data_IF_180894162073
#
_entry.id   IF_180894162073
#
_cell.length_a   1.000
_cell.length_b   1.000
_cell.length_c   1.000
_cell.angle_alpha   90.00
_cell.angle_beta   90.00
_cell.angle_gamma   90.00
#
_symmetry.space_group_name_H-M   'P 1'
#
loop_
_entity.id
_entity.type
_entity.pdbx_description
1 polymer ?
#
# COMPACT_ATOMS: atom_id res chain seq x y z
N UNK A 1 0.89 -14.64 26.18
CA UNK A 1 1.71 -13.48 25.45
C UNK A 1 2.00 -13.79 24.53
N UNK A 2 1.49 -13.52 23.14
CA UNK A 2 2.27 -13.77 21.75
C UNK A 2 3.01 -12.05 21.48
N UNK A 3 3.57 -12.03 20.86
CA UNK A 3 3.94 -11.19 20.03
C UNK A 3 3.78 -10.94 18.66
N UNK A 4 3.63 -10.43 18.15
CA UNK A 4 3.38 -10.25 16.71
C UNK A 4 3.62 -8.93 16.17
N UNK A 5 5.00 -9.32 14.85
CA UNK A 5 5.34 -7.85 14.54
C UNK A 5 4.36 -7.94 13.13
N UNK A 6 3.96 -6.37 12.57
CA UNK A 6 3.74 -6.71 11.16
C UNK A 6 3.49 -5.06 10.75
N UNK A 7 4.63 -5.58 9.12
CA UNK A 7 5.17 -4.58 8.46
C UNK A 7 4.67 -3.96 7.33
N UNK A 8 4.60 -2.46 6.88
CA UNK A 8 4.28 -2.60 5.48
C UNK A 8 5.91 -1.98 4.94
N UNK A 9 5.90 -2.38 3.22
CA UNK A 9 6.86 -2.14 2.19
C UNK A 9 6.60 -2.22 0.82
N UNK A 10 6.46 -0.58 0.83
CA UNK A 10 6.34 -0.53 -0.91
C UNK A 10 7.90 -1.52 -2.03
N UNK A 11 8.08 -2.60 -2.74
CA UNK A 11 9.23 -2.78 -3.37
C UNK A 11 9.44 -2.10 -4.16
N UNK A 12 9.00 -0.99 -4.96
CA UNK A 12 9.36 -0.44 -6.04
C UNK A 12 9.47 -1.12 -7.15
N UNK A 13 8.37 -1.34 -8.09
CA UNK A 13 8.17 -1.84 -9.23
C UNK A 13 8.75 -3.71 -8.80
N UNK A 14 8.72 -3.97 -7.96
CA UNK A 14 9.95 -5.40 -7.63
C UNK A 14 9.59 -6.36 -8.40
N UNK A 15 10.92 -6.93 -9.37
CA UNK A 15 10.43 -7.94 -10.57
C UNK A 15 11.89 -8.28 -11.45
N UNK A 16 11.80 -9.63 -11.86
CA UNK A 16 12.82 -9.59 -12.65
C UNK A 16 13.38 -8.71 -13.73
N UNK A 17 14.42 -8.14 -13.74
CA UNK A 17 14.74 -7.69 -14.73
C UNK A 17 15.68 -8.16 -16.17
N UNK A 18 15.47 -7.37 -17.32
CA UNK A 18 15.82 -8.02 -18.70
C UNK A 18 17.12 -7.79 -18.36
N UNK A 19 17.81 -9.13 -19.38
CA UNK A 19 19.03 -9.50 -19.25
C UNK A 19 19.93 -7.77 -19.99
N UNK A 20 20.56 -7.54 -19.16
CA UNK A 20 21.79 -5.98 -19.71
C UNK A 20 21.26 -5.36 -19.01
N UNK A 21 19.95 -4.94 -18.34
CA UNK A 21 19.37 -4.23 -17.53
C UNK A 21 19.90 -4.05 -15.38
N UNK A 22 19.93 -2.61 -15.23
CA UNK A 22 20.36 -2.06 -14.33
C UNK A 22 19.69 -1.72 -13.14
N UNK A 23 19.52 -1.53 -12.07
CA UNK A 23 20.03 -2.84 -11.10
C UNK A 23 19.40 -4.51 -11.61
N UNK A 24 20.00 -5.27 -11.12
CA UNK A 24 19.98 -6.65 -11.63
C UNK A 24 18.69 -7.08 -10.20
N UNK A 25 17.63 -8.25 -10.42
CA UNK A 25 17.02 -8.65 -9.11
C UNK A 25 18.10 -9.14 -8.20
N UNK A 26 18.93 -9.72 -8.78
CA UNK A 26 20.28 -10.41 -7.74
C UNK A 26 20.70 -8.93 -6.84
N UNK A 27 21.02 -7.52 -7.54
CA UNK A 27 21.62 -6.72 -6.64
C UNK A 27 20.58 -6.55 -5.82
N UNK A 28 19.33 -6.21 -6.05
CA UNK A 28 18.10 -5.66 -5.47
C UNK A 28 17.86 -6.31 -4.26
N UNK A 29 17.79 -7.93 -4.25
CA UNK A 29 17.74 -9.13 -3.41
C UNK A 29 18.83 -8.54 -2.62
N UNK A 30 20.11 -8.64 -2.92
CA UNK A 30 21.41 -8.59 -2.05
C UNK A 30 21.23 -6.88 -1.00
N UNK A 31 20.37 -6.27 -1.46
CA UNK A 31 20.15 -4.88 -0.40
C UNK A 31 19.10 -5.50 0.27
N UNK A 32 18.00 -5.37 -0.44
CA UNK A 32 16.80 -5.50 0.36
C UNK A 32 16.13 -6.62 1.52
N UNK A 33 16.86 -7.68 1.15
CA UNK A 33 16.96 -9.26 1.95
C UNK A 33 17.15 -8.66 3.68
N UNK A 34 18.26 -8.07 4.07
CA UNK A 34 18.72 -7.59 5.07
C UNK A 34 17.69 -6.47 5.55
N UNK A 35 16.91 -6.09 5.23
CA UNK A 35 15.76 -5.36 5.41
C UNK A 35 14.82 -5.90 5.92
N UNK A 36 14.47 -6.79 5.07
CA UNK A 36 13.19 -7.94 5.12
C UNK A 36 14.13 -8.81 6.53
N UNK A 37 15.20 -9.12 6.88
CA UNK A 37 15.31 -9.89 8.03
C UNK A 37 15.47 -9.12 9.26
N UNK A 38 15.40 -7.57 9.29
CA UNK A 38 15.33 -6.94 10.41
C UNK A 38 13.73 -6.70 10.66
N UNK A 39 13.00 -5.90 9.68
CA UNK A 39 11.78 -6.38 9.79
C UNK A 39 10.99 -7.19 10.81
N UNK A 40 11.39 -8.73 10.83
CA UNK A 40 10.96 -10.06 11.75
C UNK A 40 9.76 -9.64 11.96
N UNK A 41 9.23 -9.45 10.83
CA UNK A 41 8.10 -9.29 10.27
C UNK A 41 6.77 -11.08 10.78
N UNK A 42 5.68 -11.11 11.72
CA UNK A 42 4.92 -12.38 11.73
C UNK A 42 4.41 -12.07 10.31
N UNK A 43 3.50 -10.82 10.12
CA UNK A 43 2.58 -10.29 9.00
C UNK A 43 3.71 -9.17 8.11
N UNK A 44 4.00 -9.27 6.68
CA UNK A 44 4.63 -8.32 6.08
C UNK A 44 3.12 -8.44 4.76
N UNK A 45 3.44 -6.73 4.76
CA UNK A 45 2.22 -6.39 3.45
C UNK A 45 3.45 -5.43 2.40
N UNK A 46 3.27 -6.38 1.37
CA UNK A 46 4.07 -5.68 0.22
C UNK A 46 3.18 -5.20 -0.40
N UNK A 47 3.61 -3.77 -1.30
CA UNK A 47 3.62 -3.33 -2.61
C UNK A 47 4.40 -2.92 -3.74
N UNK A 48 3.60 -3.53 -5.13
CA UNK A 48 4.30 -2.85 -6.02
C UNK A 48 5.10 -4.47 -6.77
N UNK A 49 4.72 -5.45 -6.09
CA UNK A 49 5.19 -6.45 -6.15
C UNK A 49 4.73 -6.92 -8.11
N UNK A 50 5.58 -7.63 -8.84
CA UNK A 50 5.39 -7.64 -10.02
C UNK A 50 4.95 -9.26 -10.52
N UNK A 51 3.97 -9.90 -11.20
CA UNK A 51 4.11 -11.38 -11.18
C UNK A 51 4.95 -11.36 -12.66
N UNK A 52 5.99 -12.93 -12.42
CA UNK A 52 6.45 -13.00 -13.46
C UNK A 52 6.15 -14.48 -14.31
N UNK A 53 5.87 -14.61 -15.31
CA UNK A 53 5.85 -15.83 -16.16
C UNK A 53 6.40 -16.91 -16.62
N UNK A 54 6.04 -17.96 -16.51
CA UNK A 54 6.72 -19.17 -17.14
C UNK A 54 5.92 -19.96 -18.36
N UNK A 55 6.99 -20.56 -18.72
CA UNK A 55 5.81 -21.09 -19.89
C UNK A 55 5.27 -22.56 -19.20
N UNK A 56 3.82 -22.69 -19.75
CA UNK A 56 2.80 -23.47 -18.80
C UNK A 56 2.56 -23.34 -17.76
N UNK A 57 2.65 -22.27 -16.68
CA UNK A 57 2.42 -22.29 -15.27
C UNK A 57 1.41 -20.67 -15.60
N UNK A 58 0.65 -20.70 -14.28
CA UNK A 58 0.26 -19.63 -13.63
C UNK A 58 0.87 -18.31 -13.79
N UNK A 59 0.91 -17.24 -13.68
CA UNK A 59 1.87 -16.27 -13.34
C UNK A 59 1.93 -16.13 -11.76
N UNK A 60 3.18 -16.16 -11.66
CA UNK A 60 3.42 -16.13 -9.83
C UNK A 60 4.44 -14.55 -9.35
N UNK A 61 4.52 -14.91 -8.37
CA UNK A 61 5.05 -13.69 -7.43
C UNK A 61 6.83 -14.70 -7.14
N UNK A 62 7.31 -14.77 -8.19
CA UNK A 62 8.67 -15.64 -7.94
C UNK A 62 9.79 -15.02 -8.05
N UNK A 63 9.89 -13.44 -8.21
CA UNK A 63 10.89 -12.76 -7.68
C UNK A 63 10.50 -12.44 -5.85
N UNK A 64 9.78 -12.58 -5.79
CA UNK A 64 9.26 -11.97 -3.91
C UNK A 64 9.51 -13.22 -3.02
N UNK A 65 9.25 -14.53 -3.79
CA UNK A 65 9.36 -15.47 -3.07
C UNK A 65 11.30 -15.89 -2.91
N UNK A 66 12.10 -15.25 -4.23
CA UNK A 66 13.20 -15.56 -4.28
C UNK A 66 13.98 -14.21 -3.27
N UNK A 67 13.11 -13.21 -2.90
CA UNK A 67 13.32 -12.39 -1.97
C UNK A 67 13.56 -13.11 -0.62
N UNK A 68 12.35 -13.27 -0.40
CA UNK A 68 12.17 -14.24 1.20
C UNK A 68 12.48 -15.63 1.45
N UNK A 69 13.22 -16.00 0.44
CA UNK A 69 14.10 -16.97 0.46
C UNK A 69 14.89 -16.64 1.63
N UNK A 70 15.33 -17.79 3.00
CA UNK A 70 16.01 -17.39 3.73
C UNK A 70 16.43 -16.66 4.78
N UNK A 71 14.34 -15.60 4.92
CA UNK A 71 14.26 -14.80 5.81
C UNK A 71 13.09 -16.04 6.76
N UNK A 72 12.57 -15.01 7.76
CA UNK A 72 11.25 -15.36 8.63
C UNK A 72 10.52 -15.50 7.74
N UNK A 73 10.15 -14.96 6.80
CA UNK A 73 8.90 -15.22 5.95
C UNK A 73 9.26 -16.25 4.57
N UNK A 74 10.50 -16.91 4.20
CA UNK A 74 10.71 -18.30 4.17
C UNK A 74 9.75 -19.14 3.85
N UNK A 75 8.91 -19.43 3.00
CA UNK A 75 7.88 -20.40 2.35
C UNK A 75 6.34 -19.89 3.60
N UNK A 76 6.12 -18.47 3.33
CA UNK A 76 5.00 -18.20 4.24
C UNK A 76 3.50 -18.37 3.06
N UNK A 77 2.91 -18.56 3.86
CA UNK A 77 1.62 -18.33 2.78
C UNK A 77 1.48 -16.77 2.12
N UNK A 78 1.41 -16.38 0.83
CA UNK A 78 1.29 -15.62 -0.05
C UNK A 78 0.06 -15.12 -0.38
N UNK A 79 -0.61 -13.97 0.52
CA UNK A 79 -1.81 -13.81 -0.22
C UNK A 79 -2.13 -12.68 -0.88
N UNK A 80 -2.42 -12.86 -2.73
CA UNK A 80 -1.75 -11.66 -3.42
C UNK A 80 -3.30 -11.65 -4.14
N UNK A 81 -3.38 -10.06 -4.29
CA UNK A 81 -4.63 -9.30 -5.28
C UNK A 81 -4.29 -10.03 -6.72
N UNK A 82 -5.08 -10.19 -7.57
CA UNK A 82 -5.26 -11.29 -8.92
C UNK A 82 -6.59 -10.72 -9.77
N UNK A 83 -6.24 -10.41 -10.87
CA UNK A 83 -7.09 -10.57 -11.97
C UNK A 83 -8.21 -11.57 -12.24
N UNK A 84 -8.28 -12.69 -11.86
CA UNK A 84 -8.79 -13.56 -11.41
C UNK A 84 -8.49 -14.80 -10.35
N UNK A 85 -8.83 -16.23 -10.43
CA UNK A 85 -8.49 -16.88 -9.32
C UNK A 85 -7.22 -17.59 -9.55
N UNK A 86 -6.53 -17.76 -10.40
CA UNK A 86 -5.56 -18.61 -11.00
C UNK A 86 -4.76 -17.87 -10.99
N UNK A 87 -4.07 -16.90 -11.57
CA UNK A 87 -3.08 -16.20 -11.43
C UNK A 87 -2.93 -14.33 -11.14
N UNK A 88 -1.63 -13.92 -10.38
CA UNK A 88 -1.57 -12.65 -10.23
C UNK A 88 -1.19 -11.35 -11.18
N UNK A 89 -1.32 -10.71 -10.60
CA UNK A 89 -1.70 -9.08 -11.82
C UNK A 89 -0.11 -9.18 -12.48
N UNK A 90 -0.11 -8.89 -13.80
CA UNK A 90 1.42 -8.52 -14.19
C UNK A 90 2.21 -7.62 -13.57
N UNK A 91 1.51 -6.50 -13.17
CA UNK A 91 2.13 -5.49 -12.35
C UNK A 91 1.29 -5.12 -11.15
N UNK A 92 2.30 -4.97 -10.11
CA UNK A 92 1.93 -4.12 -9.11
C UNK A 92 1.08 -4.75 -8.27
N UNK A 93 0.93 -5.86 -7.60
CA UNK A 93 0.35 -6.84 -6.77
C UNK A 93 0.57 -6.34 -5.28
N UNK A 94 -0.80 -6.11 -4.75
CA UNK A 94 -0.77 -6.13 -3.26
C UNK A 94 -0.25 -7.76 -2.71
N UNK A 95 0.34 -7.83 -1.66
CA UNK A 95 0.72 -9.04 -0.92
C UNK A 95 0.72 -9.16 0.50
N UNK A 96 0.13 -10.31 1.01
CA UNK A 96 0.49 -10.18 2.52
C UNK A 96 0.79 -11.50 2.25
N UNK A 97 2.42 -11.89 3.12
CA UNK A 97 3.13 -12.72 3.63
C UNK A 97 3.08 -12.80 4.87
N UNK A 98 2.59 -13.84 5.33
CA UNK A 98 2.51 -14.44 6.17
C UNK A 98 2.53 -16.37 6.79
N UNK A 99 2.79 -16.58 8.13
CA UNK A 99 2.58 -18.35 8.86
C UNK A 99 1.82 -18.31 9.26
N UNK A 100 1.25 -17.33 9.65
CA UNK A 100 -0.15 -17.61 10.44
C UNK A 100 -1.06 -17.94 9.67
N UNK A 101 -2.24 -18.57 10.01
CA UNK A 101 -3.59 -19.18 9.06
C UNK A 101 -4.17 -18.02 9.11
N UNK A 102 -4.27 -18.08 7.47
CA UNK A 102 -5.02 -17.59 6.84
C UNK A 102 -6.71 -17.27 6.86
N UNK A 103 -7.29 -17.07 7.37
CA UNK A 103 -9.23 -17.38 7.07
C UNK A 103 -10.04 -17.37 6.16
N UNK A 104 -9.37 -16.38 5.51
CA UNK A 104 -10.16 -15.85 4.65
C UNK A 104 -9.42 -14.66 4.54
N UNK A 105 -9.50 -14.34 2.71
CA UNK A 105 -8.94 -12.93 2.33
C UNK A 105 -10.04 -12.89 0.76
N UNK A 106 -9.95 -11.20 0.44
CA UNK A 106 -10.88 -10.90 -0.72
C UNK A 106 -9.79 -9.86 -0.92
N UNK A 107 -10.21 -9.19 -2.10
CA UNK A 107 -10.10 -8.18 -2.64
C UNK A 107 -10.91 -7.16 -3.04
N UNK A 108 -11.18 -5.90 -3.11
CA UNK A 108 -12.33 -5.11 -3.27
C UNK A 108 -11.66 -4.31 -4.17
N UNK A 109 -12.61 -3.41 -5.52
CA UNK A 109 -12.47 -2.70 -6.46
C UNK A 109 -13.61 -2.24 -6.82
N UNK A 110 -13.93 -1.15 -6.43
CA UNK A 110 -15.57 -0.21 -6.47
C UNK A 110 -16.55 -1.38 -5.83
N UNK A 111 -16.31 -1.98 -5.04
CA UNK A 111 -17.47 -2.87 -4.66
C UNK A 111 -18.41 -2.35 -3.64
N UNK A 112 -17.75 -1.19 -2.76
CA UNK A 112 -18.40 -0.28 -1.73
C UNK A 112 -19.06 1.12 -2.07
N UNK A 113 -17.67 1.30 -2.79
CA UNK A 113 -17.76 2.80 -3.79
C UNK A 113 -18.14 2.38 -5.20
N UNK A 114 -18.77 3.24 -5.75
CA UNK A 114 -19.12 3.00 -6.92
C UNK A 114 -18.20 3.87 -7.76
N UNK A 115 -18.04 3.44 -9.33
CA UNK A 115 -16.95 4.05 -9.90
C UNK A 115 -17.53 5.42 -10.40
N UNK A 116 -16.48 6.47 -9.93
CA UNK A 116 -16.62 7.80 -10.68
C UNK A 116 -16.55 7.91 -11.81
N UNK A 117 -17.49 8.78 -12.25
CA UNK A 117 -17.57 9.17 -13.55
C UNK A 117 -17.33 10.79 -13.74
N UNK A 118 -16.45 10.63 -15.02
CA UNK A 118 -16.29 12.36 -15.27
C UNK A 118 -15.74 12.22 -16.56
N UNK A 119 -15.93 13.36 -17.40
CA UNK A 119 -16.00 13.78 -18.90
C UNK A 119 -14.82 14.83 -18.92
N UNK A 120 -13.41 14.48 -19.46
CA UNK A 120 -12.23 14.49 -19.74
C UNK A 120 -12.24 16.04 -21.02
N UNK A 121 -12.78 17.06 -20.17
CA UNK A 121 -12.86 18.10 -21.49
C UNK A 121 -11.35 18.67 -22.07
N UNK A 122 -10.19 18.64 -21.58
CA UNK A 122 -9.11 18.53 -22.17
C UNK A 122 -8.40 17.57 -22.94
N UNK A 123 -9.67 16.29 -23.10
CA UNK A 123 -8.85 15.27 -24.09
C UNK A 123 -9.04 15.78 -25.78
N UNK A 124 -8.09 15.34 -26.17
CA UNK A 124 -8.47 15.28 -27.34
C UNK A 124 -8.15 13.84 -28.33
N UNK A 125 -9.40 13.51 -28.87
CA UNK A 125 -10.68 14.38 -29.29
C UNK A 125 -11.41 14.72 -27.30
N UNK A 126 -11.93 15.30 -27.36
CA UNK A 126 -12.60 15.27 -26.04
C UNK A 126 -13.56 14.50 -25.99
N UNK A 127 -13.98 13.60 -24.77
CA UNK A 127 -14.78 13.05 -24.23
C UNK A 127 -16.69 13.48 -24.59
N UNK A 128 -16.93 12.78 -25.51
CA UNK A 128 -18.92 12.95 -25.78
C UNK A 128 -19.27 12.72 -24.71
N UNK A 129 -19.44 12.40 -23.20
CA UNK A 129 -19.78 12.15 -22.19
C UNK A 129 -19.13 11.75 -20.87
N UNK A 130 -19.55 12.01 -20.07
CA UNK A 130 -19.10 11.48 -18.39
C UNK A 130 -18.34 9.34 -18.85
N UNK A 131 -17.19 9.46 -18.60
CA UNK A 131 -16.66 7.92 -19.08
C UNK A 131 -16.48 7.33 -17.23
N UNK A 132 -16.62 6.18 -16.94
CA UNK A 132 -16.15 5.68 -15.66
C UNK A 132 -14.22 6.13 -15.13
N UNK A 133 -13.82 6.83 -14.33
CA UNK A 133 -12.85 6.82 -13.69
C UNK A 133 -12.65 5.74 -12.75
N UNK A 134 -11.70 4.46 -12.91
CA UNK A 134 -11.74 3.26 -12.23
C UNK A 134 -10.52 3.32 -11.53
N UNK A 135 -10.16 2.84 -10.77
CA UNK A 135 -9.18 2.64 -10.02
C UNK A 135 -8.11 1.37 -10.56
N UNK A 136 -6.88 1.60 -10.70
CA UNK A 136 -6.03 0.54 -10.91
C UNK A 136 -5.81 -0.33 -10.19
N UNK A 137 -5.42 -0.58 -8.97
CA UNK A 137 -5.32 -1.76 -7.80
C UNK A 137 -6.79 -1.58 -6.72
N UNK A 138 -6.71 -2.83 -6.53
CA UNK A 138 -7.73 -3.44 -5.50
C UNK A 138 -7.26 -3.06 -4.26
N UNK A 139 -7.89 -3.09 -3.06
CA UNK A 139 -7.55 -3.20 -1.88
C UNK A 139 -7.51 -4.64 -1.17
N UNK A 140 -6.22 -5.06 -1.03
CA UNK A 140 -6.58 -6.27 -0.37
C UNK A 140 -6.69 -6.68 1.51
N UNK A 141 -7.81 -7.46 1.61
CA UNK A 141 -8.12 -8.11 2.93
C UNK A 141 -8.16 -9.13 3.58
N UNK A 142 -7.25 -9.80 4.49
CA UNK A 142 -7.40 -10.71 4.87
C UNK A 142 -7.85 -10.65 6.65
N UNK A 143 -8.38 -12.27 6.67
CA UNK A 143 -8.38 -12.48 8.22
C UNK A 143 -7.48 -13.28 8.77
N UNK A 144 -6.95 -13.15 9.78
CA UNK A 144 -5.22 -13.89 10.14
C UNK A 144 -5.71 -14.35 11.79
N UNK A 145 -5.98 -15.53 11.42
CA UNK A 145 -5.97 -15.97 13.16
C UNK A 145 -4.43 -15.97 13.85
N UNK A 146 -4.48 -14.57 15.28
CA UNK A 146 -2.95 -15.12 15.65
C UNK A 146 -2.95 -15.52 16.82
N UNK A 147 -4.14 -16.11 17.31
CA UNK A 147 -4.08 -17.59 18.33
C UNK A 147 -4.71 -18.34 18.40
N UNK A 148 -3.74 -19.70 18.28
CA UNK A 148 -4.53 -20.70 17.65
C UNK A 148 -4.98 -21.17 19.45
N UNK A 149 -4.46 -20.76 20.70
CA UNK A 149 -5.04 -21.15 21.94
C UNK A 149 -6.06 -20.65 22.12
N UNK A 150 -6.50 -19.31 21.47
CA UNK A 150 -7.89 -18.59 21.82
C UNK A 150 -8.56 -18.20 20.64
N UNK A 151 -9.38 -19.26 20.45
CA UNK A 151 -10.71 -19.37 18.88
C UNK A 151 -11.21 -17.65 19.21
N UNK A 152 -11.03 -17.51 17.68
CA UNK A 152 -11.80 -15.88 18.05
C UNK A 152 -10.60 -14.52 17.80
N UNK A 153 -9.40 -15.15 17.76
CA UNK A 153 -8.47 -13.63 17.77
C UNK A 153 -8.21 -13.50 16.57
N UNK A 154 -8.91 -13.15 15.80
CA UNK A 154 -8.97 -12.68 14.06
C UNK A 154 -8.27 -11.34 14.07
N UNK A 155 -7.40 -11.13 13.72
CA UNK A 155 -6.96 -9.75 13.24
C UNK A 155 -7.31 -9.37 11.46
N UNK A 156 -8.05 -8.43 10.82
CA UNK A 156 -8.00 -7.93 10.15
C UNK A 156 -7.04 -7.17 9.47
N UNK A 157 -6.16 -7.68 8.81
CA UNK A 157 -5.01 -6.74 8.02
C UNK A 157 -5.66 -6.23 6.47
N UNK A 158 -5.91 -5.29 6.10
CA UNK A 158 -6.16 -4.19 4.78
C UNK A 158 -5.08 -3.34 4.29
N UNK A 159 -4.24 -4.27 2.91
CA UNK A 159 -3.26 -3.49 2.60
C UNK A 159 -3.30 -2.66 1.55
N UNK A 160 -3.05 -1.58 1.35
CA UNK A 160 -3.62 -0.42 0.34
C UNK A 160 -2.48 -0.09 -0.43
N UNK A 161 -2.42 0.03 -2.17
CA UNK A 161 -1.89 1.19 -2.64
C UNK A 161 -2.59 1.85 -3.62
N UNK A 162 -2.42 3.30 -2.80
CA UNK A 162 -3.71 4.57 -3.33
C UNK A 162 -2.92 4.65 -4.61
N UNK A 163 -3.92 5.67 -5.40
CA UNK A 163 -3.22 5.80 -6.80
C UNK A 163 -1.88 7.50 -6.21
N UNK A 164 -0.70 7.23 -7.06
CA UNK A 164 -0.06 8.13 -6.75
C UNK A 164 -0.72 9.65 -6.61
N UNK A 165 0.23 10.89 -6.00
CA UNK A 165 0.34 12.34 -6.83
C UNK A 165 0.31 12.37 -7.91
N UNK A 166 1.17 11.62 -8.73
CA UNK A 166 1.12 12.19 -10.64
C UNK A 166 0.24 12.08 -11.50
N UNK A 167 -0.14 13.17 -11.92
CA UNK A 167 -0.92 13.56 -12.41
C UNK A 167 -1.87 12.25 -13.56
N UNK A 168 -2.63 11.42 -13.51
CA UNK A 168 -3.40 10.81 -14.58
C UNK A 168 -3.73 11.13 -16.12
N UNK A 169 -2.94 10.35 -16.98
CA UNK A 169 -2.84 10.72 -18.31
C UNK A 169 -4.14 11.18 -18.64
N UNK A 170 -4.24 12.37 -19.64
CA UNK A 170 -5.15 13.03 -20.55
C UNK A 170 -4.79 12.29 -21.98
N UNK A 171 -5.60 11.89 -22.64
CA UNK A 171 -5.50 11.51 -23.85
C UNK A 171 -4.96 12.69 -24.96
N UNK A 172 -4.06 12.36 -25.24
CA UNK A 172 -3.63 13.62 -26.54
C UNK A 172 -3.22 14.88 -26.06
N UNK A 173 -3.31 15.15 -24.63
CA UNK A 173 -2.05 16.07 -24.06
C UNK A 173 -1.00 15.69 -22.95
N UNK A 174 -0.56 14.39 -23.33
CA UNK A 174 1.02 14.22 -22.77
C UNK A 174 1.67 13.92 -24.42
N UNK A 175 3.03 14.57 -24.32
CA UNK A 175 3.36 15.29 -25.70
C UNK A 175 4.61 13.85 -25.58
N UNK A 176 5.23 13.72 -24.33
CA UNK A 176 6.05 12.46 -24.70
C UNK A 176 6.31 12.18 -22.88
N UNK A 177 5.29 10.58 -23.01
CA UNK A 177 4.81 9.65 -22.00
C UNK A 177 6.69 9.93 -21.18
N UNK A 178 7.61 9.71 -21.75
CA UNK A 178 8.99 8.98 -20.74
C UNK A 178 9.19 10.55 -19.96
N UNK A 179 8.79 11.79 -20.54
CA UNK A 179 9.25 12.87 -19.86
C UNK A 179 7.93 13.62 -18.94
N UNK A 180 6.75 12.86 -19.10
CA UNK A 180 5.58 13.50 -18.80
C UNK A 180 5.07 14.87 -18.81
N UNK A 181 5.78 15.71 -20.59
CA UNK A 181 5.55 16.67 -20.72
C UNK A 181 4.45 16.95 -21.46
N UNK A 182 3.43 17.69 -20.41
CA UNK A 182 2.17 18.10 -20.57
C UNK A 182 2.03 19.08 -21.41
N UNK A 183 1.01 19.49 -22.43
CA UNK A 183 0.51 20.57 -23.81
C UNK A 183 0.23 21.49 -22.73
N UNK A 184 -0.66 21.87 -22.10
CA UNK A 184 -1.03 22.63 -21.29
C UNK A 184 -1.24 22.35 -19.51
N UNK A 185 -1.04 23.74 -18.85
CA UNK A 185 -1.27 23.77 -17.51
C UNK A 185 -3.14 23.15 -16.80
N UNK A 186 -3.49 23.47 -18.20
CA UNK A 186 -5.04 23.13 -17.77
C UNK A 186 -5.24 21.03 -17.99
N UNK A 187 -5.14 20.77 -18.71
CA UNK A 187 -4.73 19.38 -19.01
C UNK A 187 -4.01 18.25 -17.96
N UNK A 188 -2.46 18.84 -17.26
CA UNK A 188 -2.06 18.79 -16.12
C UNK A 188 -3.12 19.27 -15.11
N UNK A 189 -3.57 19.97 -14.50
CA UNK A 189 -4.25 20.10 -13.48
C UNK A 189 -5.96 19.45 -13.66
N UNK A 190 -6.61 19.02 -14.86
CA UNK A 190 -7.65 18.07 -14.86
C UNK A 190 -6.86 16.52 -14.36
N UNK A 191 -5.71 15.75 -15.07
CA UNK A 191 -5.04 14.94 -14.54
C UNK A 191 -4.71 15.00 -12.99
N UNK A 192 -4.05 15.92 -12.49
CA UNK A 192 -4.07 15.93 -10.97
C UNK A 192 -5.48 15.65 -10.53
N UNK A 193 -6.59 16.36 -10.69
CA UNK A 193 -7.89 16.25 -10.74
C UNK A 193 -8.13 14.86 -10.40
N UNK A 194 -8.04 14.12 -11.67
CA UNK A 194 -8.48 12.19 -11.74
C UNK A 194 -7.41 11.71 -10.60
N UNK A 195 -6.36 11.60 -10.79
CA UNK A 195 -5.66 10.88 -9.34
C UNK A 195 -6.44 11.22 -8.11
N UNK A 196 -6.47 12.43 -7.96
CA UNK A 196 -7.15 12.66 -6.23
C UNK A 196 -8.39 11.88 -6.50
N UNK A 197 -9.60 12.37 -7.31
CA UNK A 197 -10.43 11.50 -7.28
C UNK A 197 -10.23 9.92 -7.17
N UNK A 198 -9.39 9.22 -8.21
CA UNK A 198 -9.34 7.75 -7.82
C UNK A 198 -8.66 7.54 -6.42
N UNK A 199 -7.57 8.05 -5.48
CA UNK A 199 -6.92 7.75 -4.27
C UNK A 199 -8.37 8.21 -3.24
N UNK A 200 -9.26 9.34 -3.40
CA UNK A 200 -10.07 9.98 -2.51
C UNK A 200 -11.55 8.53 -2.32
N UNK A 201 -11.40 7.91 -3.79
CA UNK A 201 -12.72 7.03 -3.94
C UNK A 201 -12.16 5.63 -3.77
N UNK A 202 -10.75 5.13 -3.22
CA UNK A 202 -10.59 4.50 -2.66
C UNK A 202 -10.02 4.35 -1.71
N UNK A 203 -9.59 5.44 -0.70
CA UNK A 203 -9.65 5.74 0.51
C UNK A 203 -11.61 6.02 1.20
N UNK A 204 -12.13 6.06 0.65
CA UNK A 204 -13.83 5.82 1.11
C UNK A 204 -13.83 4.26 0.91
N UNK A 205 -13.61 3.72 -0.03
CA UNK A 205 -13.72 2.23 -0.17
C UNK A 205 -13.06 1.16 1.28
N UNK A 206 -11.92 1.98 1.71
CA UNK A 206 -11.29 1.30 2.96
C UNK A 206 -12.55 2.17 4.16
N UNK A 207 -12.44 3.13 3.86
CA UNK A 207 -13.36 3.62 5.12
C UNK A 207 -14.80 3.00 5.29
N UNK A 208 -15.29 2.21 4.50
CA UNK A 208 -16.84 1.66 4.37
C UNK A 208 -16.60 0.21 4.65
N UNK A 209 -15.31 -0.06 3.91
CA UNK A 209 -14.83 -1.61 4.82
C UNK A 209 -14.36 -1.57 6.18
N UNK A 210 -14.21 -0.73 6.70
CA UNK A 210 -13.81 -1.03 7.75
C UNK A 210 -14.98 -0.58 8.92
N UNK A 211 -15.91 0.68 8.29
CA UNK A 211 -17.09 0.57 9.23
C UNK A 211 -18.29 -0.48 9.18
N UNK A 212 -18.05 -1.45 8.29
CA UNK A 212 -18.69 -2.96 8.02
C UNK A 212 -18.28 -3.77 9.00
N UNK A 213 -16.69 -3.72 9.05
CA UNK A 213 -15.94 -4.97 10.10
C UNK A 213 -16.78 -4.70 11.45
N UNK A 214 -16.55 -3.32 12.05
CA UNK A 214 -17.31 -2.56 13.17
C UNK A 214 -18.28 -2.44 13.82
N UNK A 215 -18.94 -2.67 12.55
CA UNK A 215 -20.90 -3.03 12.88
C UNK A 215 -21.34 -3.77 12.73
N UNK A 216 -20.32 -4.93 12.18
CA UNK A 216 -20.77 -6.91 12.27
C UNK A 216 -19.94 -6.95 13.79
N UNK A 217 -18.77 -6.74 14.14
CA UNK A 217 -17.46 -6.80 15.44
C UNK A 217 -17.21 -5.53 15.96
N UNK A 218 -17.83 -5.06 17.02
CA UNK A 218 -17.51 -3.48 17.55
C UNK A 218 -15.55 -3.74 17.93
N UNK A 219 -15.80 -4.66 18.27
CA UNK A 219 -14.67 -4.73 19.35
C UNK A 219 -13.47 -5.59 18.17
N UNK A 220 -13.84 -5.94 16.76
CA UNK A 220 -13.01 -6.19 15.81
C UNK A 220 -11.31 -5.49 15.88
N UNK A 221 -10.38 -6.27 15.73
CA UNK A 221 -9.03 -6.26 15.77
C UNK A 221 -8.34 -5.49 14.61
N UNK A 222 -8.72 -4.51 14.10
CA UNK A 222 -8.38 -3.88 12.45
C UNK A 222 -7.06 -3.25 12.23
N UNK A 223 -6.21 -3.73 11.31
CA UNK A 223 -4.83 -2.67 10.74
C UNK A 223 -5.63 -2.50 9.30
N UNK A 224 -4.86 -1.40 9.29
CA UNK A 224 -5.16 -1.10 7.62
C UNK A 224 -3.48 -0.38 7.27
N UNK A 225 -2.75 -0.98 6.12
CA UNK A 225 -1.53 -0.31 6.37
C UNK A 225 -1.45 -0.48 4.76
N UNK A 226 0.13 0.39 3.89
CA UNK A 226 0.52 0.13 2.57
C UNK A 226 1.20 1.87 2.83
N UNK A 227 0.92 1.89 1.70
CA UNK A 227 1.37 3.08 0.89
C UNK A 227 0.16 3.28 0.17
N UNK A 228 -0.42 5.09 1.07
CA UNK A 228 -1.50 5.88 0.76
C UNK A 228 -1.24 6.90 -0.04
N UNK A 229 0.24 7.19 -0.71
CA UNK A 229 0.25 7.98 -1.65
C UNK A 229 -0.34 9.95 -1.26
N UNK A 230 -0.31 9.56 0.47
CA UNK A 230 -0.85 10.69 0.87
C UNK A 230 0.11 10.72 2.52
N UNK A 231 0.68 12.45 2.85
CA UNK A 231 0.73 12.76 3.76
C UNK A 231 -0.22 12.65 5.00
N UNK A 232 0.08 12.92 6.61
CA UNK A 232 -0.78 12.37 7.51
C UNK A 232 -1.98 13.27 7.70
N UNK A 233 -1.78 14.48 7.15
CA UNK A 233 -2.96 15.60 7.42
C UNK A 233 -3.60 15.62 6.03
N UNK A 234 -3.39 14.83 5.11
CA UNK A 234 -4.14 14.85 3.56
C UNK A 234 -5.54 14.15 3.81
N UNK A 235 -6.51 14.71 3.11
CA UNK A 235 -7.38 14.13 3.50
C UNK A 235 -8.01 12.42 2.71
N UNK A 236 -7.46 11.77 1.97
CA UNK A 236 -7.60 10.44 1.98
C UNK A 236 -6.47 9.48 3.90
N UNK A 237 -5.72 10.19 4.20
CA UNK A 237 -5.59 9.04 5.37
C UNK A 237 -6.88 9.67 6.44
N UNK A 238 -7.12 11.08 6.70
CA UNK A 238 -8.33 11.41 7.14
C UNK A 238 -9.39 10.92 7.16
N UNK A 239 -9.90 10.80 5.94
CA UNK A 239 -11.24 9.84 5.87
C UNK A 239 -10.83 8.41 5.95
N UNK A 240 -9.18 7.77 6.07
CA UNK A 240 -9.45 6.61 6.69
C UNK A 240 -9.80 6.29 8.06
N UNK A 241 -9.12 7.31 8.86
CA UNK A 241 -8.69 7.26 9.97
C UNK A 241 -10.34 7.82 10.95
N UNK A 242 -11.48 8.48 9.53
CA UNK A 242 -12.50 8.74 10.43
C UNK A 242 -12.56 9.65 11.34
N UNK A 243 -11.96 11.13 11.14
CA UNK A 243 -11.60 12.15 12.38
C UNK A 243 -13.31 12.38 12.71
N UNK A 244 -13.14 12.02 14.03
CA UNK A 244 -14.87 12.07 14.89
C UNK A 244 -14.74 13.41 14.81
N UNK A 245 -13.65 14.44 15.22
CA UNK A 245 -14.16 15.51 15.98
C UNK A 245 -14.58 16.16 14.94
N UNK A 246 -14.33 16.31 13.50
CA UNK A 246 -15.42 17.22 12.07
C UNK A 246 -16.40 16.49 12.07
N UNK A 247 -17.05 15.66 12.53
CA UNK A 247 -18.22 15.01 12.69
C UNK A 247 -19.37 15.96 14.13
N UNK A 248 -18.52 16.00 15.13
CA UNK A 248 -19.06 16.95 15.80
C UNK A 248 -20.33 15.82 16.69
N UNK A 249 -19.66 14.60 16.47
CA UNK A 249 -20.51 13.47 16.93
C UNK A 249 -19.88 12.32 17.72
N UNK A 250 -19.37 12.63 19.27
CA UNK A 250 -18.48 11.67 20.12
C UNK A 250 -18.84 10.58 20.22
N UNK A 251 -20.11 9.74 19.54
CA UNK A 251 -20.49 8.35 19.67
C UNK A 251 -19.72 8.03 18.86
N UNK A 252 -19.23 8.37 17.83
CA UNK A 252 -18.25 7.72 16.66
C UNK A 252 -16.64 7.48 17.03
N UNK A 253 -16.12 7.89 18.67
CA UNK A 253 -14.89 7.48 18.83
C UNK A 253 -14.51 6.32 18.39
N UNK A 254 -15.15 5.14 19.25
CA UNK A 254 -14.70 4.05 18.67
C UNK A 254 -14.10 3.35 17.21
N UNK A 255 -14.81 4.01 16.42
CA UNK A 255 -14.77 3.90 14.89
C UNK A 255 -13.18 4.24 14.24
N UNK A 256 -12.96 5.10 15.20
CA UNK A 256 -11.45 5.80 14.80
C UNK A 256 -10.60 4.98 14.81
N UNK A 257 -9.54 4.72 13.65
CA UNK A 257 -8.40 4.24 13.56
C UNK A 257 -7.33 5.23 14.14
N UNK A 258 -6.18 4.76 14.29
CA UNK A 258 -5.15 5.72 14.81
C UNK A 258 -3.63 5.51 14.42
N UNK A 259 -3.18 6.05 13.07
CA UNK A 259 -1.67 6.38 13.42
C UNK A 259 -1.05 6.08 14.36
N UNK A 260 -0.23 4.41 14.21
CA UNK A 260 0.87 4.50 15.48
C UNK A 260 2.19 4.80 15.12
N UNK A 261 2.40 4.98 14.03
CA UNK A 261 3.89 6.17 12.89
C UNK A 261 3.68 6.93 13.83
N UNK A 262 3.21 8.14 14.38
CA UNK A 262 2.87 9.23 15.23
C UNK A 262 3.53 9.01 16.70
N UNK A 263 3.85 7.30 17.19
CA UNK A 263 5.01 7.50 17.93
C UNK A 263 6.56 7.56 17.67
N UNK A 264 6.89 7.31 16.76
CA UNK A 264 8.17 7.55 16.09
C UNK A 264 8.08 9.39 15.79
N UNK A 265 9.43 8.96 16.49
CA UNK A 265 10.37 10.85 16.12
C UNK A 265 10.12 11.59 14.87
N UNK A 266 10.00 12.69 15.13
CA UNK A 266 9.39 13.59 13.78
C UNK A 266 10.16 14.00 12.81
N UNK A 267 11.70 13.80 13.16
CA UNK A 267 12.59 13.51 12.21
C UNK A 267 12.97 13.04 11.72
N UNK A 268 12.74 11.30 12.43
CA UNK A 268 13.05 10.13 11.50
C UNK A 268 11.58 9.39 11.19
N UNK A 269 10.51 10.35 10.85
CA UNK A 269 8.98 9.70 10.40
C UNK A 269 8.89 10.19 9.19
N UNK A 270 9.46 9.16 8.48
CA UNK A 270 9.19 9.73 6.84
C UNK A 270 9.76 8.15 6.32
N UNK A 271 8.99 7.88 5.20
CA UNK A 271 9.07 6.50 4.32
C UNK A 271 9.47 6.78 2.76
N UNK A 272 9.46 8.14 2.77
CA UNK A 272 10.23 8.67 1.33
C UNK A 272 10.95 9.98 1.45
N UNK A 273 12.55 10.14 0.73
CA UNK A 273 12.84 11.32 1.02
C UNK A 273 13.20 12.33 -0.53
N UNK A 274 12.28 13.30 -0.75
CA UNK A 274 12.38 13.97 -2.08
C UNK A 274 12.49 15.07 -2.14
N UNK A 275 13.74 15.53 -2.72
CA UNK A 275 14.08 17.14 -2.63
C UNK A 275 14.93 17.78 -1.41
N UNK A 276 15.73 16.64 -0.88
CA UNK A 276 16.12 16.81 0.65
C UNK A 276 14.56 17.09 1.56
N UNK A 277 13.74 16.48 1.49
CA UNK A 277 12.48 16.22 2.74
C UNK A 277 11.82 14.86 2.79
N UNK A 278 11.80 14.34 3.91
CA UNK A 278 11.37 13.45 4.32
C UNK A 278 9.83 13.62 3.85
N UNK A 279 8.84 13.24 3.32
CA UNK A 279 7.50 12.48 3.20
C UNK A 279 7.00 11.35 4.23
N UNK A 280 5.85 11.40 4.63
CA UNK A 280 5.57 10.35 5.15
C UNK A 280 4.68 9.34 4.53
N UNK A 281 4.65 8.63 4.05
CA UNK A 281 3.50 7.84 2.14
C UNK A 281 3.01 6.74 2.91
N UNK A 282 3.70 5.92 3.70
CA UNK A 282 3.34 4.44 4.20
C UNK A 282 2.71 4.44 5.23
N UNK A 283 1.47 3.94 5.67
CA UNK A 283 0.65 4.29 7.40
C UNK A 283 0.50 3.19 7.62
N UNK A 284 0.66 2.62 9.33
CA UNK A 284 -0.28 1.70 9.86
C UNK A 284 -1.19 2.33 10.42
N UNK A 285 -2.50 2.20 10.57
CA UNK A 285 -3.95 2.68 11.12
C UNK A 285 -4.05 1.58 11.79
N UNK A 286 -4.21 1.53 13.40
CA UNK A 286 -5.10 0.75 13.85
C UNK A 286 -6.36 0.86 14.73
N UNK A 287 -7.45 -0.15 15.10
CA UNK A 287 -8.16 0.44 16.02
C UNK A 287 -8.01 0.56 17.63
N UNK A 288 -9.31 1.08 18.01
CA UNK A 288 -8.15 1.55 19.44
C UNK A 288 -8.34 0.51 20.33
N UNK A 289 -9.00 -0.52 20.48
CA UNK A 289 -8.76 -1.80 20.87
C UNK A 289 -7.38 -2.40 20.86
N UNK A 290 -7.20 -2.52 19.48
CA UNK A 290 -5.49 -2.96 19.57
C UNK A 290 -4.59 -1.59 20.30
N UNK A 291 -4.89 -0.59 20.78
CA UNK A 291 -3.41 0.04 21.10
C UNK A 291 -3.24 -0.20 22.49
N UNK A 292 -3.95 -1.24 23.06
CA UNK A 292 -4.16 -1.82 24.50
C UNK A 292 -2.47 -2.68 24.69
N UNK A 293 -2.24 -3.47 23.34
CA UNK A 293 -1.57 -4.39 22.77
C UNK A 293 0.00 -4.31 21.61
N UNK A 294 0.12 -3.03 21.65
CA UNK A 294 0.66 -2.09 20.94
C UNK A 294 1.96 -2.01 21.77
N UNK A 295 3.00 -1.71 21.14
CA UNK A 295 4.64 -1.52 22.01
C UNK A 295 5.85 -1.35 21.60
N UNK A 296 5.53 -0.80 20.26
CA UNK A 296 6.01 0.19 19.36
C UNK A 296 6.24 0.05 18.07
N UNK A 297 6.80 1.02 17.54
CA UNK A 297 6.94 1.24 15.64
C UNK A 297 8.36 1.52 15.65
N UNK A 298 8.78 1.32 14.45
CA UNK A 298 9.82 1.40 13.59
C UNK A 298 9.68 2.01 12.10
N UNK A 299 10.71 2.73 11.94
CA UNK A 299 10.62 3.28 10.42
C UNK A 299 11.96 2.82 9.87
N UNK A 300 12.36 1.83 8.96
CA UNK A 300 13.59 1.66 8.44
C UNK A 300 14.30 2.58 7.23
N UNK A 301 14.64 3.71 7.58
CA UNK A 301 15.09 4.61 6.28
C UNK A 301 16.42 4.94 6.82
N UNK A 302 17.23 4.03 7.22
CA UNK A 302 18.78 3.96 7.05
C UNK A 302 19.61 4.13 5.95
N UNK A 303 19.04 3.61 5.07
CA UNK A 303 19.14 3.46 3.46
C UNK A 303 18.71 3.94 2.47
N UNK A 304 17.53 4.61 3.01
CA UNK A 304 17.04 5.84 1.63
C UNK A 304 17.54 6.70 1.12
N UNK A 305 17.53 6.56 -0.26
CA UNK A 305 18.23 7.53 -0.80
C UNK A 305 17.32 8.88 -1.36
N UNK A 306 17.48 9.77 -1.80
CA UNK A 306 16.67 11.11 -2.16
C UNK A 306 16.01 11.17 -3.93
N UNK A 307 14.67 10.70 -4.09
CA UNK A 307 14.39 10.02 -4.94
C UNK A 307 14.29 11.14 -6.39
N UNK A 308 14.53 12.18 -5.85
CA UNK A 308 14.67 13.27 -6.82
C UNK A 308 15.94 12.88 -7.54
N UNK A 309 16.74 12.23 -6.98
CA UNK A 309 18.39 11.99 -7.49
C UNK A 309 18.12 11.26 -8.94
N UNK A 310 17.31 9.82 -8.47
CA UNK A 310 16.80 9.22 -9.62
C UNK A 310 16.65 10.10 -11.17
N UNK A 311 15.79 10.65 -10.82
CA UNK A 311 14.94 11.48 -11.57
C UNK A 311 16.10 12.37 -12.77
N UNK A 312 16.71 13.19 -11.71
CA UNK A 312 17.82 13.93 -12.56
C UNK A 312 18.49 13.40 -13.08
N UNK A 313 19.03 12.00 -12.56
CA UNK A 313 20.36 11.17 -13.55
C UNK A 313 19.75 10.16 -14.35
N UNK A 314 18.79 9.73 -14.34
CA UNK A 314 17.94 8.48 -15.24
C UNK A 314 18.83 7.06 -14.53
N UNK A 315 19.46 7.56 -13.15
CA UNK A 315 20.36 6.23 -12.00
C UNK A 315 18.85 5.25 -12.02
N UNK A 316 19.16 3.75 -11.65
CA UNK A 316 18.25 3.28 -10.83
C UNK A 316 18.85 2.82 -9.68
N UNK A 317 18.13 3.00 -8.27
CA UNK A 317 18.85 1.93 -7.56
C UNK A 317 18.46 1.20 -7.01
N UNK A 318 19.19 -0.28 -6.73
CA UNK A 318 18.89 -1.19 -6.06
C UNK A 318 17.85 -1.29 -4.76
N UNK A 319 17.58 -1.01 -3.79
CA UNK A 319 17.03 -0.66 -2.56
C UNK A 319 15.78 0.36 -3.40
N UNK A 320 14.42 0.00 -2.38
CA UNK A 320 14.04 0.98 -2.78
C UNK A 320 13.41 2.40 -2.45
N UNK A 321 12.45 3.02 -2.92
CA UNK A 321 12.53 4.59 -2.73
C UNK A 321 11.51 4.65 -1.78
N UNK A 322 11.11 3.78 -1.20
CA UNK A 322 10.27 3.89 0.31
C UNK A 322 10.93 3.18 1.44
N UNK A 323 10.69 3.74 2.44
CA UNK A 323 11.24 2.87 3.63
C UNK A 323 10.09 1.61 4.22
N UNK A 324 10.52 0.75 4.75
CA UNK A 324 9.30 -0.21 5.12
C UNK A 324 9.09 0.36 6.80
N UNK A 325 7.61 0.54 7.35
CA UNK A 325 7.08 0.82 8.39
C UNK A 325 7.06 -0.81 9.24
N UNK A 326 7.12 -0.66 10.70
CA UNK A 326 7.16 -2.04 11.49
C UNK A 326 6.55 -1.78 12.61
N UNK A 327 5.38 -2.20 13.20
CA UNK A 327 4.86 -2.33 14.52
C UNK A 327 4.71 -3.37 15.45
N UNK A 328 4.94 -3.54 16.37
CA UNK A 328 4.79 -4.92 17.45
C UNK A 328 3.64 -4.47 18.46
N UNK A 329 2.98 -5.76 18.49
CA UNK A 329 1.80 -5.71 19.55
C UNK A 329 2.39 -7.14 19.99
N UNK A 330 1.40 -7.35 21.66
CA UNK A 330 1.45 -8.43 22.51
C UNK A 330 0.02 -8.65 22.71
N UNK A 331 -0.06 -9.35 22.25
CA UNK A 331 -1.47 -10.25 22.83
C UNK A 331 -1.57 -10.99 23.69
N UNK A 332 -2.19 -11.09 24.76
CA UNK A 332 -2.50 -11.96 26.27
C UNK A 332 -2.56 -13.82 25.37
#
# INVERSE_FOLDING_TARGET
>A
MTQIRISTFNLENFDETAPGTRPTLAERITLMKPQIKRLRADIACFQEVHGQERPGQPRALLALEELLDGTNLDGAVLVSTKPDDDAVFDFRNLVIATHLPVIKHEQLKNDLVAEPRYQRLTAIPPDPQPIPIGVERPILHAQIDIDHAAPGSLLHVITVHLKSKIPSEIPGQVIDPKKGNWRSADAWAEGSFLSSMKRMSQALEVRRLVDQILKDDPDARIVVTGDFNAEPEEVPVLAICGNVEDTNNGDLAPHVLVPIERTVPGDARYTLFHHGQGQMLDHMLVTRNILAHYRGSEIHNEILHDDSLAFATDDKFPESDHAPVVATFEFD
#
